data_IF_155896042575
#
_entry.id   IF_155896042575
#
_cell.length_a   1.000
_cell.length_b   1.000
_cell.length_c   1.000
_cell.angle_alpha   90.00
_cell.angle_beta   90.00
_cell.angle_gamma   90.00
#
_symmetry.space_group_name_H-M   'P 1'
#
loop_
_entity.id
_entity.type
_entity.pdbx_description
1 polymer ?
#
# COMPACT_ATOMS: atom_id res chain seq x y z
N UNK A 1 10.84 -5.67 11.24
CA UNK A 1 8.87 -5.41 11.14
C UNK A 1 8.18 -6.39 12.12
N UNK A 2 7.10 -5.43 13.13
CA UNK A 2 5.58 -6.21 13.79
C UNK A 2 4.34 -6.26 13.25
N UNK A 3 4.29 -5.53 12.08
CA UNK A 3 3.10 -5.48 11.75
C UNK A 3 3.32 -5.32 9.76
N UNK A 4 2.87 -5.81 9.57
CA UNK A 4 2.50 -5.66 8.31
C UNK A 4 1.27 -5.48 7.17
N UNK A 5 1.37 -4.37 6.82
CA UNK A 5 -0.52 -4.05 5.77
C UNK A 5 -0.10 -4.70 4.55
N UNK A 6 -0.87 -5.61 4.21
CA UNK A 6 -0.72 -5.67 2.74
C UNK A 6 -2.31 -5.55 2.04
N UNK A 7 -1.93 -4.73 0.92
CA UNK A 7 -2.84 -4.58 0.23
C UNK A 7 -3.00 -5.27 -0.82
N UNK A 8 -4.31 -5.98 -1.13
CA UNK A 8 -4.23 -6.79 -2.53
C UNK A 8 -5.38 -6.44 -3.30
N UNK A 9 -6.29 -5.99 -3.04
CA UNK A 9 -7.53 -5.19 -3.75
C UNK A 9 -7.71 -3.92 -4.55
N UNK A 10 -7.67 -3.72 -5.36
CA UNK A 10 -8.17 -2.23 -6.62
C UNK A 10 -8.80 -1.76 -5.60
N UNK A 11 -8.67 -0.11 -5.71
CA UNK A 11 -9.47 1.29 -5.18
C UNK A 11 -10.69 1.36 -5.68
N UNK A 12 -11.68 1.89 -4.68
CA UNK A 12 -12.99 2.43 -5.44
C UNK A 12 -14.40 1.16 -5.20
N UNK A 13 -13.38 -0.31 -5.70
CA UNK A 13 -14.40 -1.21 -5.79
C UNK A 13 -15.36 -1.62 -4.94
N UNK A 14 -14.84 -1.64 -3.68
CA UNK A 14 -15.19 -1.57 -2.43
C UNK A 14 -14.25 -0.78 -1.70
N UNK A 15 -14.49 -0.78 -0.51
CA UNK A 15 -14.11 0.13 0.91
C UNK A 15 -12.56 -0.59 1.52
N UNK A 16 -12.24 -1.90 1.21
CA UNK A 16 -11.45 -2.66 1.78
C UNK A 16 -10.17 -1.68 2.11
N UNK A 17 -9.47 -1.22 0.66
CA UNK A 17 -8.51 -0.54 0.87
C UNK A 17 -8.23 0.93 1.50
N UNK A 18 -9.52 1.45 2.00
CA UNK A 18 -9.79 2.34 2.26
C UNK A 18 -9.82 2.30 3.93
N UNK A 19 -10.38 1.32 4.56
CA UNK A 19 -10.31 0.91 5.85
C UNK A 19 -8.76 0.07 6.27
N UNK A 20 -8.23 -0.43 5.29
CA UNK A 20 -7.02 -0.88 5.37
C UNK A 20 -5.84 0.70 5.59
N UNK A 21 -5.73 1.35 5.10
CA UNK A 21 -4.89 2.47 5.61
C UNK A 21 -5.36 3.35 6.38
N UNK A 22 -6.74 3.34 6.69
CA UNK A 22 -7.18 3.96 7.85
C UNK A 22 -6.96 3.39 9.14
N UNK A 23 -6.56 1.53 9.45
CA UNK A 23 -5.96 0.78 10.03
C UNK A 23 -5.16 1.01 10.04
N UNK A 24 -4.29 1.10 9.19
CA UNK A 24 -2.49 1.55 8.97
C UNK A 24 -1.85 2.60 9.60
N UNK A 25 -2.83 3.65 9.54
CA UNK A 25 -2.47 4.91 10.38
C UNK A 25 -2.84 4.96 11.48
N UNK A 26 -4.23 4.26 11.76
CA UNK A 26 -4.23 4.20 13.13
C UNK A 26 -3.50 2.98 14.17
N UNK A 27 -2.49 2.29 13.59
CA UNK A 27 -1.56 1.67 14.00
C UNK A 27 -0.30 2.60 14.10
N UNK A 28 0.30 3.78 13.59
CA UNK A 28 0.82 4.10 13.52
C UNK A 28 1.13 5.07 14.96
N UNK A 29 0.05 4.70 15.75
CA UNK A 29 -0.30 5.51 17.61
C UNK A 29 0.30 4.62 18.20
N UNK A 30 0.33 3.43 18.11
CA UNK A 30 1.42 2.25 19.11
C UNK A 30 1.99 1.37 18.36
N UNK A 31 2.48 1.82 17.15
CA UNK A 31 4.09 1.02 16.87
C UNK A 31 5.03 2.52 15.83
N UNK A 32 6.14 1.86 16.21
CA UNK A 32 7.10 2.63 15.48
C UNK A 32 7.30 2.44 14.30
N UNK A 33 7.55 3.73 13.13
CA UNK A 33 7.63 3.49 12.05
C UNK A 33 8.32 2.45 11.45
N UNK A 34 9.49 2.44 12.21
CA UNK A 34 10.39 1.04 11.93
C UNK A 34 9.55 -0.07 11.83
N UNK A 35 8.94 -0.44 12.91
CA UNK A 35 7.68 -1.39 12.85
C UNK A 35 6.71 -1.96 11.73
N UNK A 36 6.66 -0.86 10.93
CA UNK A 36 5.64 -0.92 10.59
C UNK A 36 5.88 -1.38 8.84
N UNK A 37 5.74 -2.25 8.09
CA UNK A 37 5.93 -2.61 6.55
C UNK A 37 4.28 -2.46 5.93
N UNK A 38 4.05 -1.89 4.92
CA UNK A 38 3.34 -1.40 3.44
C UNK A 38 4.04 -2.22 2.40
N UNK A 39 2.76 -2.72 1.87
CA UNK A 39 3.36 -3.66 0.63
C UNK A 39 1.91 -3.84 -0.39
N UNK A 40 2.36 -3.99 -1.49
CA UNK A 40 1.40 -4.00 -2.66
C UNK A 40 1.58 -4.63 -3.37
N UNK A 41 0.25 -5.78 -3.40
CA UNK A 41 0.79 -6.61 -4.81
C UNK A 41 -1.01 -7.13 -5.13
N UNK A 42 -0.34 -8.14 -6.32
CA UNK A 42 -1.90 -8.38 -6.82
C UNK A 42 -2.61 -7.13 -7.51
N UNK A 43 -4.20 -6.74 -7.95
CA UNK A 43 -4.42 -5.89 -8.16
C UNK A 43 -4.75 -4.36 -6.56
N UNK A 44 -3.56 -4.83 -6.07
CA UNK A 44 -3.08 -3.82 -4.76
C UNK A 44 -2.67 -2.25 -5.08
N UNK A 45 -1.52 -2.89 -6.39
CA UNK A 45 -0.75 -2.15 -7.07
C UNK A 45 -1.55 -1.14 -7.78
N UNK A 46 -3.08 -0.95 -7.73
CA UNK A 46 -3.65 0.12 -8.10
C UNK A 46 -3.90 1.06 -7.00
N UNK A 47 -3.99 0.54 -6.26
CA UNK A 47 -4.24 1.96 -4.81
C UNK A 47 -2.94 2.71 -5.17
N UNK A 48 -1.81 2.86 -5.74
CA UNK A 48 -0.60 3.85 -5.77
C UNK A 48 -0.64 4.74 -7.30
N UNK A 49 -1.83 3.97 -7.79
CA UNK A 49 -1.75 5.06 -8.79
C UNK A 49 -2.06 6.96 -8.87
N UNK A 50 -1.00 7.53 -9.43
CA UNK A 50 -2.01 8.92 -8.95
C UNK A 50 -2.23 9.44 -9.81
N UNK A 51 -3.02 10.78 -9.84
CA UNK A 51 -4.03 11.34 -10.93
C UNK A 51 -5.65 10.87 -10.94
N UNK A 52 -5.50 9.74 -10.05
CA UNK A 52 -6.78 9.09 -9.69
C UNK A 52 -8.46 10.41 -9.59
N UNK A 53 -9.40 9.72 -10.13
CA UNK A 53 -10.26 11.01 -10.29
C UNK A 53 -11.92 10.01 -9.60
N UNK A 54 -12.17 9.81 -8.35
CA UNK A 54 -12.81 8.94 -7.87
C UNK A 54 -14.58 10.05 -7.87
N UNK A 55 -14.11 11.42 -8.11
CA UNK A 55 -14.81 11.67 -7.66
C UNK A 55 -16.18 11.70 -8.91
N UNK A 56 -15.95 11.47 -9.96
CA UNK A 56 -16.71 10.76 -11.08
C UNK A 56 -17.47 9.46 -10.77
N UNK A 57 -17.28 8.52 -9.48
CA UNK A 57 -17.68 8.06 -8.80
C UNK A 57 -18.70 8.41 -7.97
N UNK A 58 -18.35 9.29 -7.45
CA UNK A 58 -19.09 9.94 -6.34
C UNK A 58 -18.16 9.71 -5.19
N UNK A 59 -17.07 9.20 -4.81
CA UNK A 59 -16.35 8.39 -4.02
C UNK A 59 -15.50 9.38 -3.39
N UNK A 60 -15.05 10.06 -2.38
CA UNK A 60 -14.42 10.82 -1.70
C UNK A 60 -12.95 10.68 -2.03
N UNK A 61 -11.54 10.65 -2.76
CA UNK A 61 -10.48 10.26 -2.65
C UNK A 61 -9.06 10.46 -1.66
N UNK A 62 -9.66 8.67 -1.33
CA UNK A 62 -8.44 8.48 -0.43
C UNK A 62 -7.35 7.96 -0.83
N UNK A 63 -7.26 8.06 -2.03
CA UNK A 63 -5.84 7.32 -2.71
C UNK A 63 -4.85 8.85 -2.69
N UNK A 64 -5.05 9.66 -1.96
CA UNK A 64 -3.90 10.85 -1.80
C UNK A 64 -3.23 11.00 0.06
N UNK A 65 -4.87 9.81 0.56
CA UNK A 65 -4.36 9.71 2.17
C UNK A 65 -2.75 8.77 2.18
N UNK A 66 -2.08 7.91 1.22
CA UNK A 66 -1.42 7.61 1.21
C UNK A 66 -0.12 8.19 1.23
N UNK A 67 -0.22 9.27 0.65
CA UNK A 67 1.14 10.29 1.13
C UNK A 67 1.48 11.19 3.05
N UNK A 68 0.29 10.68 3.58
CA UNK A 68 0.35 10.55 5.06
C UNK A 68 2.10 9.72 5.29
N UNK A 69 1.95 8.61 4.71
CA UNK A 69 3.01 7.93 5.00
C UNK A 69 4.27 8.46 5.06
N UNK A 70 4.57 9.28 4.13
CA UNK A 70 5.53 10.21 3.88
C UNK A 70 5.93 11.16 5.31
N UNK A 71 4.45 11.13 6.00
CA UNK A 71 4.50 12.42 6.88
C UNK A 71 5.10 11.42 8.23
N UNK A 72 4.15 10.23 8.09
CA UNK A 72 4.95 9.36 9.52
C UNK A 72 5.66 8.84 9.31
N UNK A 73 6.85 9.32 8.57
CA UNK A 73 8.14 8.52 8.00
C UNK A 73 8.02 7.26 7.95
N UNK A 74 6.80 6.33 7.44
CA UNK A 74 6.94 5.57 7.12
C UNK A 74 7.84 4.73 5.67
N UNK A 75 9.26 4.50 5.80
CA UNK A 75 9.80 4.00 4.73
C UNK A 75 9.55 3.07 4.11
N UNK A 76 9.61 1.55 5.20
CA UNK A 76 8.79 -0.16 4.60
C UNK A 76 7.93 -0.15 3.43
N UNK A 77 8.21 0.59 2.31
CA UNK A 77 7.35 0.37 1.13
C UNK A 77 7.35 -0.46 0.29
N UNK A 78 6.86 -1.63 -0.64
CA UNK A 78 6.81 -2.64 -0.89
C UNK A 78 5.83 -2.57 -2.01
N UNK A 79 6.39 -2.68 -3.27
CA UNK A 79 5.32 -3.05 -4.60
C UNK A 79 6.14 -4.23 -5.47
N UNK A 80 5.18 -4.82 -5.71
CA UNK A 80 4.91 -5.78 -6.74
C UNK A 80 5.72 -5.90 -7.65
N UNK A 81 6.88 -6.11 -8.36
CA UNK A 81 6.90 -6.00 -9.81
C UNK A 81 6.01 -6.88 -10.60
N UNK A 82 5.83 -7.48 -10.54
CA UNK A 82 5.34 -8.71 -11.61
C UNK A 82 3.95 -8.26 -11.44
N UNK A 83 3.27 -7.71 -10.65
CA UNK A 83 2.02 -6.98 -10.13
C UNK A 83 1.76 -5.61 -11.01
N UNK A 84 3.30 -4.74 -11.01
CA UNK A 84 2.93 -3.72 -11.88
C UNK A 84 3.52 -4.19 -13.08
N UNK A 85 4.32 -5.07 -13.54
CA UNK A 85 4.43 -5.72 -14.93
C UNK A 85 2.40 -6.28 -15.58
N UNK A 86 2.05 -6.62 -14.89
CA UNK A 86 0.56 -7.27 -15.64
C UNK A 86 -0.28 -5.62 -15.85
N UNK A 87 -0.55 -4.71 -15.21
CA UNK A 87 -0.65 -3.25 -15.66
C UNK A 87 -0.14 -2.22 -16.17
N UNK A 88 1.49 -2.70 -16.61
CA UNK A 88 1.80 -1.63 -17.51
C UNK A 88 2.57 -0.34 -16.85
N UNK A 89 2.15 -0.62 -15.77
CA UNK A 89 2.93 0.27 -14.12
C UNK A 89 4.29 0.30 -14.31
N UNK A 90 4.96 2.06 -14.24
CA UNK A 90 5.98 2.06 -13.79
C UNK A 90 6.02 3.23 -12.31
N UNK A 91 7.16 2.65 -11.99
CA UNK A 91 7.55 3.64 -10.58
C UNK A 91 7.12 4.99 -10.28
N UNK A 92 7.43 5.92 -11.21
CA UNK A 92 6.82 7.37 -11.56
C UNK A 92 5.89 7.42 -11.39
N UNK A 93 5.21 6.70 -11.70
CA UNK A 93 2.77 7.21 -11.59
C UNK A 93 2.44 6.35 -10.42
N UNK A 94 3.79 6.52 -9.41
CA UNK A 94 2.81 5.98 -8.27
C UNK A 94 2.99 7.27 -7.54
N UNK A 95 1.67 7.69 -6.72
CA UNK A 95 1.84 8.51 -5.89
C UNK A 95 2.19 8.71 -4.65
N UNK A 96 2.91 7.38 -4.12
CA UNK A 96 4.19 7.60 -3.11
C UNK A 96 5.46 6.45 -3.55
N UNK A 97 6.58 6.50 -3.36
CA UNK A 97 7.47 6.28 -3.35
C UNK A 97 7.71 4.80 -2.69
N UNK A 98 7.77 3.26 -3.26
CA UNK A 98 7.99 1.91 -2.97
C UNK A 98 9.36 1.28 -3.63
N UNK A 99 10.08 0.70 -3.05
CA UNK A 99 11.10 -0.09 -3.54
C UNK A 99 10.05 -1.70 -4.37
N UNK A 100 10.20 -1.34 -5.55
CA UNK A 100 9.62 -2.77 -6.23
C UNK A 100 10.76 -3.67 -6.30
N UNK A 101 10.21 -4.80 -5.68
CA UNK A 101 10.70 -5.82 -5.47
C UNK A 101 10.28 -7.45 -6.33
N UNK A 102 10.92 -8.43 -6.38
CA UNK A 102 10.04 -9.36 -7.11
C UNK A 102 9.24 -9.67 -6.12
N UNK A 103 8.15 -10.94 -6.32
CA UNK A 103 7.29 -11.46 -5.81
C UNK A 103 7.55 -12.61 -4.62
N UNK A 104 8.93 -13.48 -4.92
CA UNK A 104 9.67 -14.24 -3.68
C UNK A 104 10.30 -13.10 -2.38
N UNK A 105 10.96 -12.04 -3.04
CA UNK A 105 11.44 -11.28 -2.05
C UNK A 105 10.68 -9.96 -1.23
N UNK A 106 9.33 -10.54 -1.80
CA UNK A 106 7.79 -9.81 -0.90
C UNK A 106 7.41 -10.53 -0.08
N UNK A 107 7.21 -11.63 -0.46
CA UNK A 107 7.30 -12.88 0.43
C UNK A 107 7.63 -13.52 1.87
N UNK A 108 9.32 -13.08 1.50
CA UNK A 108 10.28 -13.08 2.53
C UNK A 108 10.50 -12.14 3.47
N UNK A 109 10.00 -10.89 2.93
CA UNK A 109 9.95 -9.84 3.93
C UNK A 109 8.38 -9.71 4.81
N UNK A 110 7.47 -10.22 4.27
CA UNK A 110 6.05 -10.22 4.91
C UNK A 110 6.10 -11.67 5.74
N UNK A 111 6.89 -12.87 5.45
CA UNK A 111 7.20 -13.64 6.77
C UNK A 111 8.19 -13.09 7.48
N UNK A 112 8.68 -12.28 8.13
CA UNK A 112 9.34 -11.22 8.91
C UNK A 112 8.70 -10.35 9.79
N UNK A 113 7.01 -10.34 9.50
CA UNK A 113 6.35 -9.57 10.00
C UNK A 113 5.62 -10.84 11.51
N UNK A 114 5.29 -10.03 12.11
CA UNK A 114 4.63 -10.52 13.83
C UNK A 114 3.24 -11.09 13.16
N UNK A 115 2.78 -9.78 12.73
CA UNK A 115 1.10 -10.19 12.27
C UNK A 115 1.43 -9.13 10.67
N UNK A 116 0.67 -9.94 9.93
CA UNK A 116 0.10 -9.24 8.68
C UNK A 116 -1.64 -9.14 8.20
N UNK A 117 -1.81 -7.83 8.12
CA UNK A 117 -3.06 -7.83 8.25
C UNK A 117 -3.70 -7.20 6.63
N UNK A 118 -4.76 -8.20 5.81
CA UNK A 118 -4.32 -8.52 4.16
C UNK A 118 -5.70 -7.11 4.09
N UNK A 119 -5.74 -6.54 3.07
CA UNK A 119 -6.96 -5.22 2.56
C UNK A 119 -6.62 -6.45 1.16
#
# INVERSE_FOLDING_TARGET
>A
MKLAFLFRTAPHGNAISREGLDALLAATAFCDEEEIGVFFIDDGVLNLLDGQNSELLLQKDFIRTFKLLDLYDIEQRFVCATSLDQYNLQTEQLIISAEKIDRTSLINKLSQAEKVFTF
#
